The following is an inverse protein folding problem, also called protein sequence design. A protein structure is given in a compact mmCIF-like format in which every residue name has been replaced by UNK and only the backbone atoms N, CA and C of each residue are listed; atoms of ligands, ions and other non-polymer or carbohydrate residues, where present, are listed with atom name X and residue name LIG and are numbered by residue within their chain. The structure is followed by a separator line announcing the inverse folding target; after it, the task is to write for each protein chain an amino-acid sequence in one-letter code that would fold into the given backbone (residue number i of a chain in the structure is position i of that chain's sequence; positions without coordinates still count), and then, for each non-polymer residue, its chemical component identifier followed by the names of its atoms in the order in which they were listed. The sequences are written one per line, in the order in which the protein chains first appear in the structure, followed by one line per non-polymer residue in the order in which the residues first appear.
data_IF_827904467508
#
_entry.id   IF_827904467508
#
_cell.length_a   1.000
_cell.length_b   1.000
_cell.length_c   1.000
_cell.angle_alpha   90.00
_cell.angle_beta   90.00
_cell.angle_gamma   90.00
#
_symmetry.space_group_name_H-M   'P 1'
#
loop_
_entity.id
_entity.type
_entity.pdbx_description
1 polymer ?
#
# COMPACT_ATOMS: atom_id res chain seq x y z
N UNK A 1 -14.57 -34.91 -29.01
CA UNK A 1 -14.23 -33.93 -28.12
C UNK A 1 -13.64 -32.86 -29.20
N UNK A 2 -13.16 -32.77 -30.45
CA UNK A 2 -12.96 -31.85 -31.09
C UNK A 2 -13.82 -31.20 -31.76
N UNK A 3 -14.77 -31.52 -32.07
CA UNK A 3 -15.95 -30.45 -32.73
C UNK A 3 -16.24 -29.27 -32.12
N UNK A 4 -16.23 -28.81 -31.14
CA UNK A 4 -16.29 -27.83 -30.28
C UNK A 4 -15.62 -26.87 -30.44
N UNK A 5 -14.07 -27.45 -30.40
CA UNK A 5 -13.04 -26.12 -29.98
C UNK A 5 -12.88 -25.91 -31.79
N UNK A 6 -13.39 -26.59 -32.79
CA UNK A 6 -13.66 -26.14 -33.89
C UNK A 6 -14.36 -25.08 -34.62
N UNK A 7 -15.73 -24.73 -33.56
CA UNK A 7 -16.38 -23.95 -33.81
C UNK A 7 -15.62 -22.53 -33.90
N UNK A 8 -16.76 -21.15 -34.69
CA UNK A 8 -16.06 -19.78 -34.28
C UNK A 8 -16.33 -19.34 -33.69
N UNK A 9 -17.34 -19.65 -32.55
CA UNK A 9 -17.60 -18.69 -31.22
C UNK A 9 -16.41 -19.65 -30.14
N UNK A 10 -15.88 -20.76 -30.26
CA UNK A 10 -14.33 -21.09 -29.61
C UNK A 10 -13.57 -20.63 -30.01
N UNK A 11 -12.90 -20.24 -31.34
CA UNK A 11 -12.38 -19.71 -31.92
C UNK A 11 -12.22 -17.82 -31.88
N UNK A 12 -13.25 -17.26 -31.42
CA UNK A 12 -13.22 -16.23 -31.39
C UNK A 12 -12.43 -16.00 -29.72
N UNK A 13 -13.36 -16.59 -28.91
CA UNK A 13 -12.87 -16.69 -27.43
C UNK A 13 -11.78 -16.54 -27.35
N UNK A 14 -10.85 -18.15 -27.71
CA UNK A 14 -9.55 -18.08 -27.49
C UNK A 14 -8.86 -16.95 -28.31
N UNK A 15 -9.24 -16.45 -29.24
CA UNK A 15 -8.57 -15.09 -29.97
C UNK A 15 -8.51 -14.01 -28.58
N UNK A 16 -9.94 -13.67 -28.59
CA UNK A 16 -9.68 -12.62 -27.26
C UNK A 16 -9.19 -13.02 -26.12
N UNK A 17 -8.93 -14.06 -25.89
CA UNK A 17 -8.40 -14.68 -24.57
C UNK A 17 -7.24 -13.91 -24.69
N UNK A 18 -6.68 -14.46 -25.80
CA UNK A 18 -5.49 -14.19 -25.95
C UNK A 18 -4.36 -13.09 -25.96
N UNK A 19 -5.57 -12.03 -27.20
CA UNK A 19 -5.40 -10.62 -26.87
C UNK A 19 -5.28 -10.09 -25.64
N UNK A 20 -6.00 -10.42 -25.24
CA UNK A 20 -6.12 -10.02 -23.25
C UNK A 20 -4.96 -10.23 -22.94
N UNK A 21 -4.35 -11.36 -23.08
CA UNK A 21 -3.29 -11.73 -21.72
C UNK A 21 -1.98 -11.55 -22.78
N UNK A 22 -1.46 -10.72 -24.00
CA UNK A 22 -0.82 -10.33 -24.41
C UNK A 22 -1.06 -8.95 -24.56
N UNK A 23 -1.69 -8.44 -23.89
CA UNK A 23 -2.28 -6.85 -23.55
C UNK A 23 -1.14 -6.27 -23.23
N UNK A 24 -0.56 -4.99 -23.79
CA UNK A 24 0.73 -4.27 -23.34
C UNK A 24 0.56 -3.33 -22.34
N UNK A 25 -0.43 -3.40 -20.92
CA UNK A 25 -0.74 -3.05 -19.90
C UNK A 25 0.09 -1.60 -19.73
N UNK A 26 0.00 -0.45 -20.57
CA UNK A 26 0.54 0.73 -20.82
C UNK A 26 2.21 0.59 -21.09
N UNK A 27 2.73 -0.43 -21.84
CA UNK A 27 3.68 -0.46 -22.69
C UNK A 27 5.06 -1.18 -21.57
N UNK A 28 4.22 -2.02 -20.37
CA UNK A 28 4.89 -3.39 -19.24
C UNK A 28 4.76 -4.35 -19.73
N UNK A 29 3.98 -4.40 -21.13
CA UNK A 29 3.72 -5.90 -21.69
C UNK A 29 3.18 -6.70 -20.68
N UNK A 30 2.58 -8.05 -21.10
CA UNK A 30 2.14 -9.10 -20.22
C UNK A 30 2.40 -9.32 -19.08
N UNK A 31 1.59 -9.87 -17.78
CA UNK A 31 1.94 -10.15 -16.49
C UNK A 31 2.56 -11.62 -17.03
N UNK A 32 3.66 -11.51 -16.34
CA UNK A 32 4.07 -12.82 -15.84
C UNK A 32 4.92 -13.58 -14.56
N UNK A 33 4.68 -14.28 -14.12
CA UNK A 33 5.11 -14.93 -12.72
C UNK A 33 5.78 -16.22 -13.02
N UNK A 34 7.27 -17.14 -12.05
CA UNK A 34 7.56 -17.96 -11.99
C UNK A 34 7.23 -18.93 -10.98
N UNK A 35 6.05 -18.39 -10.66
CA UNK A 35 5.66 -19.45 -9.30
C UNK A 35 5.00 -21.11 -9.64
N UNK A 36 4.77 -21.07 -11.02
CA UNK A 36 3.69 -21.99 -11.21
C UNK A 36 2.48 -22.27 -10.91
N UNK A 37 1.98 -23.18 -10.87
CA UNK A 37 0.37 -23.53 -9.81
C UNK A 37 1.00 -22.97 -8.29
N UNK A 38 2.10 -22.53 -7.84
CA UNK A 38 1.41 -22.64 -6.23
C UNK A 38 1.34 -20.83 -6.17
N UNK A 39 0.21 -20.87 -4.89
CA UNK A 39 -0.20 -19.53 -4.71
C UNK A 39 1.04 -18.67 -4.11
N UNK A 40 0.75 -17.25 -3.96
CA UNK A 40 1.78 -16.51 -3.42
C UNK A 40 1.91 -16.76 -1.42
N UNK A 41 0.87 -17.25 -1.25
CA UNK A 41 0.69 -17.89 0.33
C UNK A 41 1.45 -18.82 0.36
N UNK A 42 1.45 -19.99 -0.51
CA UNK A 42 1.85 -21.03 -0.52
C UNK A 42 3.61 -20.60 -0.77
N UNK A 43 4.09 -19.82 -1.49
CA UNK A 43 5.41 -19.25 -1.53
C UNK A 43 6.05 -18.56 0.00
N UNK A 44 4.92 -17.99 0.84
CA UNK A 44 5.32 -17.30 2.03
C UNK A 44 5.82 -18.06 2.93
N UNK A 45 4.67 -19.16 2.86
CA UNK A 45 4.59 -20.36 3.90
C UNK A 45 5.97 -21.12 3.81
N UNK A 46 6.48 -20.96 2.69
CA UNK A 46 7.67 -21.99 2.42
C UNK A 46 9.19 -20.78 2.52
N UNK A 47 8.87 -19.67 2.50
CA UNK A 47 10.16 -18.32 3.16
C UNK A 47 10.28 -19.12 4.60
N UNK A 48 8.77 -18.89 5.14
CA UNK A 48 8.87 -18.46 6.71
C UNK A 48 8.95 -20.24 7.00
N UNK A 49 8.78 -21.27 6.67
CA UNK A 49 8.96 -22.78 6.54
C UNK A 49 10.58 -22.67 6.99
N UNK A 50 11.24 -22.21 5.76
CA UNK A 50 13.07 -21.98 6.06
C UNK A 50 13.30 -20.89 6.69
N UNK A 51 13.14 -20.22 7.14
CA UNK A 51 13.62 -19.53 8.29
C UNK A 51 14.02 -17.93 7.25
N UNK A 52 13.48 -17.92 5.93
CA UNK A 52 13.72 -16.66 5.10
C UNK A 52 12.79 -15.37 4.90
N UNK A 53 13.42 -14.07 4.84
CA UNK A 53 12.49 -13.51 4.38
C UNK A 53 11.36 -13.15 4.03
N UNK A 54 9.96 -13.17 4.47
CA UNK A 54 8.63 -13.90 4.39
C UNK A 54 7.62 -12.45 4.32
N UNK A 55 8.57 -11.35 3.98
CA UNK A 55 7.83 -9.65 3.91
C UNK A 55 7.65 -9.73 2.22
N UNK A 56 6.62 -9.12 1.83
CA UNK A 56 5.81 -8.90 0.66
C UNK A 56 6.92 -8.67 -0.24
N UNK A 57 7.90 -8.22 -0.71
CA UNK A 57 9.20 -7.82 -1.43
C UNK A 57 9.92 -9.18 -1.38
N UNK A 58 9.92 -10.09 -0.62
CA UNK A 58 10.78 -11.56 -0.43
C UNK A 58 10.05 -12.59 -1.50
N UNK A 59 8.55 -12.39 -1.36
CA UNK A 59 7.64 -13.73 -2.07
C UNK A 59 7.88 -13.04 -3.53
N UNK A 60 7.63 -11.42 -3.92
CA UNK A 60 7.40 -11.11 -4.93
C UNK A 60 8.46 -10.99 -5.80
N UNK A 61 10.24 -11.20 -5.28
CA UNK A 61 11.30 -11.30 -5.94
C UNK A 61 10.88 -13.14 -6.06
N UNK A 62 10.89 -14.06 -5.32
CA UNK A 62 10.96 -15.12 -5.31
C UNK A 62 9.97 -15.85 -6.22
N UNK A 63 9.01 -15.05 -6.68
CA UNK A 63 7.60 -15.68 -7.45
C UNK A 63 8.14 -14.55 -8.94
N UNK A 64 8.56 -13.72 -9.01
CA UNK A 64 9.04 -12.87 -10.71
C UNK A 64 10.70 -13.08 -10.74
N UNK A 65 11.71 -13.03 -10.16
CA UNK A 65 12.77 -12.23 -9.96
C UNK A 65 13.62 -14.10 -10.49
N UNK A 66 14.44 -13.70 -11.63
CA UNK A 66 14.98 -15.30 -11.91
C UNK A 66 16.50 -15.56 -10.90
N UNK A 67 16.86 -16.62 -10.83
CA UNK A 67 18.17 -16.96 -10.11
C UNK A 67 19.37 -15.83 -10.43
N UNK A 68 18.87 -15.13 -11.40
CA UNK A 68 20.24 -14.66 -12.26
C UNK A 68 20.32 -12.91 -11.77
N UNK A 69 18.96 -12.98 -10.99
CA UNK A 69 18.43 -12.03 -10.56
C UNK A 69 17.70 -10.89 -12.07
N UNK A 70 17.08 -11.24 -12.56
CA UNK A 70 16.81 -10.50 -14.15
C UNK A 70 15.34 -10.72 -13.47
N UNK A 71 14.44 -9.97 -14.01
CA UNK A 71 12.88 -9.93 -14.32
C UNK A 71 12.22 -10.04 -15.75
N UNK A 72 11.34 -11.17 -16.00
CA UNK A 72 10.66 -11.32 -17.27
C UNK A 72 9.46 -10.07 -16.95
N UNK A 73 8.71 -10.04 -16.30
CA UNK A 73 7.66 -9.07 -15.76
C UNK A 73 7.99 -7.74 -15.87
N UNK A 74 8.27 -6.92 -16.74
CA UNK A 74 8.52 -5.29 -16.50
C UNK A 74 7.73 -4.49 -15.14
N UNK A 75 6.68 -5.02 -15.15
CA UNK A 75 5.84 -4.08 -13.64
C UNK A 75 6.55 -4.62 -12.05
N UNK A 76 6.92 -5.90 -12.40
CA UNK A 76 8.14 -6.65 -11.36
C UNK A 76 9.53 -5.83 -11.15
N UNK A 77 10.02 -5.79 -12.32
CA UNK A 77 10.98 -5.20 -12.09
C UNK A 77 10.85 -3.54 -11.72
N UNK A 78 10.07 -2.77 -12.46
CA UNK A 78 10.14 -1.48 -11.49
C UNK A 78 9.53 -1.36 -10.07
N UNK A 79 8.80 -2.69 -9.48
CA UNK A 79 8.07 -2.49 -8.32
C UNK A 79 9.57 -2.84 -7.41
N UNK A 80 9.86 -3.72 -7.56
CA UNK A 80 11.33 -3.89 -7.29
C UNK A 80 12.66 -3.05 -7.48
N UNK A 81 12.94 -1.95 -8.15
CA UNK A 81 13.68 -0.65 -8.43
C UNK A 81 13.16 0.58 -7.36
N UNK A 82 11.56 0.48 -7.55
CA UNK A 82 10.93 1.49 -6.86
C UNK A 82 10.98 1.31 -5.29
N UNK A 83 10.86 0.14 -4.81
CA UNK A 83 11.01 -0.09 -3.38
C UNK A 83 12.70 -0.32 -3.01
N UNK A 84 13.59 -0.54 -3.61
CA UNK A 84 14.78 -0.11 -3.12
C UNK A 84 15.03 1.21 -2.84
N UNK A 85 14.57 2.26 -3.86
CA UNK A 85 14.62 3.71 -3.68
C UNK A 85 14.35 4.05 -2.47
N UNK A 86 12.92 3.19 -2.12
CA UNK A 86 12.19 4.03 -0.66
C UNK A 86 12.68 3.26 0.34
N UNK A 87 13.72 2.31 0.27
CA UNK A 87 14.30 1.54 1.51
C UNK A 87 15.79 2.37 1.63
N UNK A 88 16.01 2.89 0.49
CA UNK A 88 17.77 3.89 0.84
C UNK A 88 17.36 5.26 1.02
N UNK A 89 15.85 5.67 0.54
CA UNK A 89 15.29 6.96 1.23
C UNK A 89 15.08 7.15 2.84
N UNK A 90 14.41 6.07 3.55
CA UNK A 90 14.27 5.50 4.85
C UNK A 90 15.43 5.37 5.45
N UNK A 91 16.48 4.68 5.06
CA UNK A 91 18.23 4.54 5.43
C UNK A 91 17.93 5.80 5.71
N UNK A 92 18.27 6.69 4.98
CA UNK A 92 19.49 8.15 4.87
C UNK A 92 17.78 9.08 5.87
N UNK A 93 16.95 8.46 6.06
CA UNK A 93 16.09 9.63 7.13
C UNK A 93 16.46 9.45 8.46
N UNK A 94 16.60 7.80 8.50
CA UNK A 94 17.26 7.40 9.82
C UNK A 94 18.68 7.80 10.39
N UNK A 95 19.38 7.90 9.37
CA UNK A 95 20.52 8.25 9.26
C UNK A 95 20.86 9.69 9.97
N UNK A 96 20.00 10.61 9.60
CA UNK A 96 19.74 11.83 10.00
C UNK A 96 19.73 12.15 11.56
N UNK A 97 18.51 11.37 12.17
CA UNK A 97 18.24 11.30 12.88
C UNK A 97 19.14 10.88 13.65
N UNK A 98 20.25 10.15 13.52
CA UNK A 98 21.85 9.83 14.73
C UNK A 98 21.45 8.52 14.57
N UNK A 99 21.13 7.33 14.05
CA UNK A 99 21.13 6.13 13.82
C UNK A 99 22.81 6.14 13.10
N UNK A 100 23.33 5.54 13.55
CA UNK A 100 24.49 4.85 13.17
C UNK A 100 24.18 2.95 12.77
N UNK A 101 25.01 2.62 11.26
CA UNK A 101 24.80 1.07 10.92
C UNK A 101 23.73 0.46 10.53
N UNK A 102 23.03 1.42 9.83
CA UNK A 102 21.59 1.43 9.10
C UNK A 102 21.38 0.26 7.98
N UNK A 103 21.06 -0.84 7.81
CA UNK A 103 20.68 -1.97 6.85
C UNK A 103 19.34 -1.96 6.52
N UNK A 104 19.04 -2.52 5.45
CA UNK A 104 17.68 -3.19 5.12
C UNK A 104 17.04 -4.10 6.03
N UNK A 105 18.30 -4.71 7.10
CA UNK A 105 17.73 -5.57 7.70
C UNK A 105 17.59 -5.16 9.06
N UNK A 106 17.74 -3.75 9.36
CA UNK A 106 17.47 -3.34 10.29
C UNK A 106 16.02 -2.72 10.38
N UNK A 107 15.22 -2.69 9.11
CA UNK A 107 13.82 -2.46 9.12
C UNK A 107 12.85 -3.57 9.35
N UNK A 108 11.92 -3.51 10.25
CA UNK A 108 11.11 -5.00 10.84
C UNK A 108 10.42 -5.05 9.55
N UNK A 109 10.25 -6.10 9.56
CA UNK A 109 8.99 -6.74 8.64
C UNK A 109 7.68 -6.17 8.16
N UNK A 110 6.82 -5.25 9.15
CA UNK A 110 5.50 -4.57 8.63
C UNK A 110 6.35 -3.10 8.12
N UNK A 111 7.02 -2.73 8.32
CA UNK A 111 8.11 -1.33 7.21
C UNK A 111 8.67 -1.28 6.26
N UNK A 112 8.92 -2.70 5.99
CA UNK A 112 8.93 -3.28 4.47
C UNK A 112 7.85 -3.41 4.08
N UNK A 113 6.79 -4.09 4.60
CA UNK A 113 5.69 -4.22 3.99
C UNK A 113 5.01 -3.15 3.30
N UNK A 114 4.93 -2.28 4.63
CA UNK A 114 4.83 -0.41 3.82
C UNK A 114 4.95 -0.09 2.74
N UNK A 115 6.49 0.00 2.85
CA UNK A 115 7.43 0.46 1.46
C UNK A 115 7.25 -0.08 0.29
N UNK A 116 6.67 -1.50 0.56
CA UNK A 116 6.28 -2.53 -0.70
C UNK A 116 4.76 -2.12 -1.60
N UNK A 117 4.00 -1.69 -0.71
CA UNK A 117 2.79 -1.43 -0.82
C UNK A 117 2.81 0.34 -1.41
N UNK A 118 3.69 0.85 -1.10
CA UNK A 118 3.80 2.19 -1.54
C UNK A 118 4.28 2.20 -2.96
N UNK A 119 5.16 0.90 -3.25
CA UNK A 119 6.00 1.04 -4.53
C UNK A 119 5.54 0.55 -5.56
N UNK A 120 4.44 -1.06 -4.81
CA UNK A 120 3.60 -1.47 -5.83
C UNK A 120 2.49 -0.83 -6.66
N UNK A 121 1.75 0.34 -5.83
CA UNK A 121 0.82 0.52 -6.15
C UNK A 121 -0.71 -0.15 -6.15
N UNK A 122 -1.94 0.65 -5.56
CA UNK A 122 -2.78 -0.23 -5.61
C UNK A 122 -3.72 -0.09 -7.21
N UNK A 123 -4.31 -1.07 -7.32
CA UNK A 123 -5.25 -1.16 -8.31
C UNK A 123 -6.88 -0.59 -8.19
N UNK A 124 -7.54 0.14 -9.21
CA UNK A 124 -9.02 0.69 -8.86
C UNK A 124 -9.08 -0.26 -7.84
N UNK A 125 -9.62 -1.30 -7.62
CA UNK A 125 -10.25 -2.00 -6.80
C UNK A 125 -9.51 -2.39 -5.80
N UNK A 126 -8.56 -1.94 -5.45
CA UNK A 126 -7.78 -2.20 -3.99
C UNK A 126 -6.65 -3.55 -3.86
N UNK A 127 -6.73 -4.07 -5.14
CA UNK A 127 -5.77 -5.19 -5.34
C UNK A 127 -3.94 -4.41 -5.72
N UNK A 128 -2.97 -4.81 -4.63
CA UNK A 128 -1.28 -4.76 -4.89
C UNK A 128 -0.93 -5.88 -5.65
N UNK A 129 -0.34 -5.43 -6.59
CA UNK A 129 0.53 -5.96 -7.39
C UNK A 129 1.33 -6.97 -6.78
N UNK A 130 1.47 -8.03 -6.89
CA UNK A 130 2.64 -9.39 -6.62
C UNK A 130 1.74 -10.47 -5.55
N UNK A 131 0.75 -9.75 -4.70
CA UNK A 131 0.27 -10.69 -3.64
C UNK A 131 -0.74 -11.62 -3.47
N UNK A 132 -1.98 -11.56 -4.70
CA UNK A 132 -2.38 -12.23 -5.19
C UNK A 132 -3.21 -12.22 -3.76
N UNK A 133 -3.83 -13.60 -3.19
CA UNK A 133 -4.51 -13.72 -1.91
C UNK A 133 -3.78 -13.14 -0.71
N UNK A 134 -2.37 -13.00 -0.74
CA UNK A 134 -1.25 -12.37 0.57
C UNK A 134 -2.62 -11.57 1.11
N UNK A 135 -2.94 -10.41 0.82
CA UNK A 135 -4.03 -9.01 0.90
C UNK A 135 -4.69 -9.76 1.44
N UNK A 136 -5.60 -11.04 1.91
CA UNK A 136 -6.72 -10.94 2.02
C UNK A 136 -6.40 -11.94 3.83
N UNK A 137 -5.01 -12.34 3.87
CA UNK A 137 -4.36 -12.54 5.17
C UNK A 137 -3.88 -11.17 5.97
N UNK A 138 -3.69 -10.12 5.36
CA UNK A 138 -3.49 -8.40 6.45
C UNK A 138 -4.73 -8.77 7.53
N UNK A 139 -4.46 -8.54 8.62
CA UNK A 139 -5.71 -7.67 9.21
C UNK A 139 -5.70 -6.27 8.36
N UNK A 140 -7.21 -6.16 7.81
CA UNK A 140 -7.55 -4.87 7.24
C UNK A 140 -6.81 -3.29 7.56
N UNK A 141 -6.06 -3.46 6.59
CA UNK A 141 -5.12 -1.95 6.63
C UNK A 141 -5.96 -1.55 5.75
N UNK A 142 -7.47 -0.93 5.42
CA UNK A 142 -8.07 -0.40 4.44
C UNK A 142 -8.19 -0.83 3.33
N UNK A 143 -8.26 -2.42 3.09
CA UNK A 143 -8.99 -3.08 1.97
C UNK A 143 -10.15 -3.60 2.82
N UNK A 144 -11.33 -2.51 2.18
CA UNK A 144 -12.61 -3.21 2.53
C UNK A 144 -12.73 -4.57 1.92
N UNK A 145 -13.69 -5.32 2.76
CA UNK A 145 -13.77 -6.66 2.45
C UNK A 145 -14.53 -6.93 1.42
N UNK A 146 -14.41 -7.75 0.85
CA UNK A 146 -15.31 -8.02 -0.93
C UNK A 146 -16.78 -8.37 -0.62
N UNK A 147 -17.41 -7.35 0.40
CA UNK A 147 -18.77 -7.70 0.18
C UNK A 147 -19.17 -6.42 -0.59
N UNK A 148 -20.58 -6.20 -1.63
CA UNK A 148 -20.74 -5.03 -2.01
C UNK A 148 -20.53 -4.02 -1.34
N UNK A 149 -20.36 -3.14 -0.48
CA UNK A 149 -20.71 -1.96 0.17
C UNK A 149 -21.52 -1.57 -0.48
N UNK A 150 -22.71 -1.61 0.27
CA UNK A 150 -24.22 -1.18 -0.46
C UNK A 150 -23.94 0.46 -0.63
N UNK A 151 -24.81 1.12 -1.67
CA UNK A 151 -24.55 2.37 -1.51
C UNK A 151 -24.77 3.62 -0.10
N UNK A 152 -25.85 3.02 0.90
CA UNK A 152 -26.10 3.61 2.91
C UNK A 152 -24.73 3.30 2.94
N UNK A 153 -23.62 2.55 3.17
CA UNK A 153 -22.60 2.40 3.59
C UNK A 153 -21.63 3.72 3.51
N UNK A 154 -21.34 3.89 1.75
CA UNK A 154 -20.63 4.89 1.74
C UNK A 154 -21.40 6.55 2.12
N UNK A 155 -22.45 6.77 1.57
CA UNK A 155 -23.03 7.75 2.26
C UNK A 155 -23.55 8.06 3.75
N UNK A 156 -23.34 7.24 4.46
CA UNK A 156 -22.89 7.00 6.47
C UNK A 156 -21.69 7.50 6.50
N UNK A 157 -20.41 7.30 5.44
CA UNK A 157 -19.20 7.28 5.98
C UNK A 157 -18.93 8.75 5.19
N UNK A 158 -19.09 9.22 4.91
CA UNK A 158 -19.62 10.35 3.65
C UNK A 158 -19.73 11.35 4.40
N UNK A 159 -21.38 11.08 5.58
CA UNK A 159 -21.98 12.13 7.09
C UNK A 159 -20.80 12.28 7.77
N UNK A 160 -20.23 10.77 8.32
CA UNK A 160 -19.98 11.26 9.21
C UNK A 160 -18.13 11.87 9.49
N UNK A 161 -17.79 11.80 8.08
CA UNK A 161 -16.48 12.71 7.97
C UNK A 161 -16.38 14.22 7.81
N UNK A 162 -17.82 14.40 7.01
CA UNK A 162 -18.37 16.26 7.56
C UNK A 162 -18.92 16.52 8.76
N UNK A 163 -19.27 15.50 9.47
CA UNK A 163 -19.47 15.79 11.10
C UNK A 163 -18.53 16.16 11.73
N UNK A 164 -17.52 14.89 11.50
CA UNK A 164 -16.34 15.46 11.90
C UNK A 164 -15.20 16.66 11.97
N UNK A 165 -15.83 17.03 10.30
CA UNK A 165 -14.78 18.16 9.65
C UNK A 165 -15.31 19.73 10.59
N UNK A 166 -16.75 19.45 11.12
CA UNK A 166 -17.30 20.28 11.52
C UNK A 166 -17.12 20.68 12.65
N UNK A 167 -17.05 19.67 13.63
CA UNK A 167 -16.57 19.37 14.80
C UNK A 167 -15.05 19.81 15.42
N UNK A 168 -13.96 19.48 14.36
CA UNK A 168 -12.43 20.29 14.36
C UNK A 168 -12.75 21.37 13.66
N UNK A 169 -13.50 21.86 13.12
CA UNK A 169 -13.96 23.79 12.77
C UNK A 169 -13.69 24.09 13.76
N UNK A 170 -15.14 23.89 14.62
CA UNK A 170 -15.32 24.65 15.76
C UNK A 170 -14.64 24.52 17.21
N UNK A 171 -14.26 23.06 17.13
CA UNK A 171 -13.23 23.18 18.05
C UNK A 171 -12.19 24.34 18.09
N UNK A 172 -11.11 24.54 16.69
CA UNK A 172 -10.29 25.21 16.35
C UNK A 172 -10.49 26.71 16.43
N UNK A 173 -11.74 26.76 16.40
CA UNK A 173 -12.35 28.34 16.62
C UNK A 173 -12.58 28.20 18.34
N UNK A 174 -13.13 27.75 18.83
CA UNK A 174 -13.65 27.62 20.20
C UNK A 174 -11.88 27.71 21.12
N UNK A 175 -11.30 27.08 20.74
CA UNK A 175 -9.24 27.58 21.21
C UNK A 175 -9.17 28.43 20.73
N UNK A 176 -9.37 29.55 19.49
CA UNK A 176 -8.85 30.74 19.30
C UNK A 176 -9.18 31.76 20.16
N UNK A 177 -10.41 31.50 20.68
CA UNK A 177 -11.54 32.28 21.41
C UNK A 177 -10.82 32.42 22.82
N UNK A 178 -10.41 31.25 23.30
CA UNK A 178 -10.12 31.16 24.24
C UNK A 178 -8.48 31.45 24.44
N UNK A 179 -7.48 31.54 23.52
CA UNK A 179 -6.41 31.86 23.50
C UNK A 179 -6.43 33.35 23.86
N UNK A 180 -7.81 34.22 23.04
CA UNK A 180 -7.94 35.86 23.04
C UNK A 180 -8.38 36.08 24.43
N UNK A 181 -9.12 35.35 25.14
CA UNK A 181 -8.97 35.31 26.52
C UNK A 181 -8.24 35.39 27.55
N UNK A 182 -7.42 34.55 27.36
CA UNK A 182 -6.27 34.48 28.21
C UNK A 182 -5.15 35.43 28.05
N UNK A 183 -4.98 35.83 27.00
CA UNK A 183 -4.04 37.07 26.44
C UNK A 183 -4.40 38.34 27.29
N UNK A 184 -5.47 38.65 26.98
CA UNK A 184 -6.47 39.84 27.78
C UNK A 184 -6.79 39.54 29.06
N UNK A 185 -6.47 38.29 30.19
CA UNK A 185 -6.71 38.10 31.23
C UNK A 185 -4.74 38.32 31.86
N UNK A 186 -3.91 38.18 30.73
CA UNK A 186 -2.32 38.35 31.20
C UNK A 186 -2.11 39.91 31.14
N UNK A 187 -2.82 40.22 30.01
CA UNK A 187 -2.71 41.94 30.58
C UNK A 187 -3.15 42.60 31.56
N UNK A 188 -4.56 42.01 32.05
CA UNK A 188 -4.94 42.90 33.23
C UNK A 188 -4.20 42.30 34.42
N UNK A 189 -3.23 40.91 34.47
CA UNK A 189 -2.56 40.81 35.54
C UNK A 189 -1.33 41.04 35.36
N UNK A 190 -0.66 41.73 34.86
CA UNK A 190 0.35 42.65 34.20
C UNK A 190 0.55 44.43 34.76
N UNK A 191 -1.23 44.45 34.25
CA UNK A 191 -1.41 46.34 35.12
C UNK A 191 -1.64 46.28 36.21
N UNK A 192 -2.54 45.71 36.80
CA UNK A 192 -2.49 45.24 38.50
C UNK A 192 -1.10 44.99 39.14
N UNK A 193 -0.70 44.53 38.72
CA UNK A 193 1.04 44.05 39.25
C UNK A 193 1.72 45.80 38.76
N UNK A 194 1.44 46.14 38.38
CA UNK A 194 1.94 47.54 38.31
C UNK A 194 1.75 48.67 38.58
N UNK A 195 0.23 48.65 39.39
CA UNK A 195 -0.47 49.34 39.93
C UNK A 195 0.03 49.50 41.29
N UNK A 196 0.11 48.33 41.87
CA UNK A 196 0.87 47.79 43.14
C UNK A 196 3.01 47.76 43.04
N UNK A 197 3.17 48.82 42.63
CA UNK A 197 4.18 49.23 42.99
C UNK A 197 4.82 50.69 42.86
#
# INVERSE_FOLDING_TARGET
MQAHWATEKAKATSEKARASRMSDRNGLGPHSHRAGSRSFVRVKDILEENNEDCSFIAVMKKTHQKPDGTYDDQRARLVAETYEKQIQERLGQLESSGEENLTAETLDEHEKNEIYIKAAGSSKHGHIFGLGALIEALPSVGASSSAPQTSEEVETITHRLQEMETDLRKSLEENLQTQKRLEAMEKLVESLARQNV
#
